data_IF_299279612714
#
_entry.id   IF_299279612714
#
_cell.length_a   1.000
_cell.length_b   1.000
_cell.length_c   1.000
_cell.angle_alpha   90.00
_cell.angle_beta   90.00
_cell.angle_gamma   90.00
#
_symmetry.space_group_name_H-M   'P 1'
#
loop_
_entity.id
_entity.type
_entity.pdbx_description
1 polymer ?
#
# COMPACT_ATOMS: atom_id res chain seq x y z
N UNK A 1 17.36 -24.20 45.88
CA UNK A 1 16.77 -24.47 44.68
C UNK A 1 15.60 -23.38 44.44
N UNK A 2 15.24 -22.97 45.41
CA UNK A 2 14.22 -21.79 45.16
C UNK A 2 14.35 -20.72 44.15
N UNK A 3 15.70 -19.56 44.18
CA UNK A 3 15.81 -18.82 43.69
C UNK A 3 16.27 -18.92 41.89
N UNK A 4 16.78 -20.13 41.40
CA UNK A 4 16.49 -20.44 40.05
C UNK A 4 15.35 -20.28 39.78
N UNK A 5 14.03 -20.46 40.42
CA UNK A 5 13.02 -20.40 39.60
C UNK A 5 12.62 -18.86 39.44
N UNK A 6 12.78 -18.09 40.72
CA UNK A 6 12.29 -16.83 40.54
C UNK A 6 13.27 -16.11 39.17
N UNK A 7 14.69 -16.37 39.28
CA UNK A 7 14.75 -15.64 37.84
C UNK A 7 14.22 -15.83 36.37
N UNK A 8 13.87 -17.25 36.33
CA UNK A 8 12.72 -18.01 35.25
C UNK A 8 11.63 -16.87 34.91
N UNK A 9 11.31 -16.74 36.07
CA UNK A 9 9.60 -16.04 36.21
C UNK A 9 9.60 -14.99 35.47
N UNK A 10 10.71 -13.97 36.45
CA UNK A 10 11.20 -12.62 35.26
C UNK A 10 11.23 -12.42 34.14
N UNK A 11 12.08 -13.51 33.65
CA UNK A 11 12.55 -13.73 32.07
C UNK A 11 10.90 -13.56 31.57
N UNK A 12 10.22 -14.07 31.84
CA UNK A 12 8.94 -14.39 30.88
C UNK A 12 7.60 -13.20 30.80
N UNK A 13 7.67 -12.26 31.70
CA UNK A 13 7.41 -11.08 31.89
C UNK A 13 7.89 -9.68 30.81
N UNK A 14 8.81 -10.16 30.18
CA UNK A 14 9.10 -8.91 28.59
C UNK A 14 8.11 -9.73 27.37
N UNK A 15 7.09 -9.41 27.62
CA UNK A 15 5.90 -9.54 26.32
C UNK A 15 5.67 -8.28 26.59
N UNK A 16 6.54 -8.45 25.14
CA UNK A 16 6.45 -6.42 24.89
C UNK A 16 5.20 -6.49 24.14
N UNK A 17 4.60 -5.20 24.56
CA UNK A 17 3.42 -4.30 24.52
C UNK A 17 3.07 -4.59 22.53
N UNK A 18 2.48 -5.57 22.70
CA UNK A 18 1.70 -6.19 21.24
C UNK A 18 1.21 -4.85 20.92
N UNK A 19 1.30 -3.62 20.73
CA UNK A 19 0.56 -2.57 20.10
C UNK A 19 -0.67 -3.57 18.82
N UNK A 20 -1.38 -3.92 19.16
CA UNK A 20 -2.24 -3.83 17.85
C UNK A 20 -1.66 -3.19 16.68
N UNK A 21 -1.41 -3.88 15.79
CA UNK A 21 -0.34 -3.07 14.60
C UNK A 21 -2.08 -3.36 13.48
N UNK A 22 -2.75 -2.20 13.64
CA UNK A 22 -4.21 -2.29 12.91
C UNK A 22 -3.75 -2.19 11.70
N UNK A 23 -3.79 -3.45 10.32
CA UNK A 23 -3.66 -3.49 9.20
C UNK A 23 -3.87 -2.02 8.57
N UNK A 24 -3.52 -1.40 7.82
CA UNK A 24 -3.08 -0.03 7.04
C UNK A 24 -3.81 -0.28 5.95
N UNK A 25 -5.09 1.31 6.55
CA UNK A 25 -6.31 0.92 5.47
C UNK A 25 -5.91 0.88 3.90
N UNK A 26 -4.93 1.21 3.18
CA UNK A 26 -4.29 0.77 1.85
C UNK A 26 -4.54 -1.09 1.81
N UNK A 27 -3.87 -1.34 3.10
CA UNK A 27 -3.58 -2.94 2.63
C UNK A 27 -4.91 -3.89 2.93
N UNK A 28 -6.00 -3.28 3.99
CA UNK A 28 -7.03 -3.72 3.91
C UNK A 28 -8.25 -3.10 2.88
N UNK A 29 -7.62 -2.37 2.20
CA UNK A 29 -8.80 -2.06 0.64
C UNK A 29 -8.27 -2.93 -0.11
N UNK A 30 -6.86 -3.19 -0.21
CA UNK A 30 -6.28 -4.67 -1.06
C UNK A 30 -7.03 -5.72 -1.01
N UNK A 31 -7.32 -6.18 0.44
CA UNK A 31 -8.00 -7.98 0.24
C UNK A 31 -9.60 -7.67 -0.14
N UNK A 32 -9.92 -6.61 0.12
CA UNK A 32 -11.14 -6.83 -0.41
C UNK A 32 -11.74 -6.82 -1.92
N UNK A 33 -10.24 -6.32 -2.17
CA UNK A 33 -10.33 -6.33 -3.97
C UNK A 33 -10.35 -8.08 -4.20
N UNK A 34 -10.12 -8.42 -3.90
CA UNK A 34 -10.02 -10.27 -4.03
C UNK A 34 -8.74 -10.50 -4.64
N UNK A 35 -8.46 -11.81 -5.06
CA UNK A 35 -7.35 -12.37 -5.77
C UNK A 35 -7.50 -12.33 -7.09
N UNK A 36 -6.76 -12.58 -8.14
CA UNK A 36 -6.65 -12.40 -9.50
C UNK A 36 -7.90 -13.26 -9.84
N UNK A 37 -8.70 -13.23 -11.08
CA UNK A 37 -9.72 -14.48 -10.99
C UNK A 37 -8.66 -15.26 -12.31
N UNK A 38 -8.79 -16.53 -12.68
CA UNK A 38 -8.42 -16.99 -13.97
C UNK A 38 -8.75 -16.22 -14.92
N UNK A 39 -7.29 -16.39 -15.88
CA UNK A 39 -7.14 -15.90 -17.17
C UNK A 39 -8.73 -15.83 -18.07
N UNK A 40 -9.47 -17.01 -17.84
CA UNK A 40 -10.70 -17.47 -18.14
C UNK A 40 -11.60 -16.20 -17.86
N UNK A 41 -11.84 -15.33 -16.71
CA UNK A 41 -12.87 -14.35 -16.48
C UNK A 41 -12.27 -12.72 -16.69
N UNK A 42 -12.02 -12.02 -18.21
CA UNK A 42 -11.46 -10.96 -18.36
C UNK A 42 -12.24 -9.78 -17.77
N UNK A 43 -13.84 -9.92 -17.35
CA UNK A 43 -14.39 -8.84 -17.03
C UNK A 43 -14.15 -9.24 -15.17
N UNK A 44 -13.90 -10.05 -14.52
CA UNK A 44 -13.73 -9.99 -13.48
C UNK A 44 -12.26 -9.26 -12.66
N UNK A 45 -11.02 -9.51 -14.13
CA UNK A 45 -9.51 -9.11 -14.02
C UNK A 45 -9.41 -7.62 -13.92
N UNK A 46 -10.54 -7.12 -14.55
CA UNK A 46 -10.73 -5.54 -14.86
C UNK A 46 -11.42 -5.23 -13.73
N UNK A 47 -12.49 -5.68 -13.11
CA UNK A 47 -12.51 -5.27 -11.79
C UNK A 47 -11.84 -5.66 -11.05
N UNK A 48 -11.59 -6.51 -10.44
CA UNK A 48 -10.34 -6.46 -9.78
C UNK A 48 -9.22 -5.10 -10.05
N UNK A 49 -8.55 -4.96 -10.86
CA UNK A 49 -7.74 -3.98 -11.30
C UNK A 49 -8.23 -2.06 -11.21
N UNK A 50 -9.91 -2.55 -11.35
CA UNK A 50 -10.04 -1.20 -10.99
C UNK A 50 -10.33 -0.61 -9.50
N UNK A 51 -10.82 -1.79 -8.98
CA UNK A 51 -10.55 -1.86 -7.22
C UNK A 51 -9.00 -1.64 -6.79
N UNK A 52 -8.36 -2.13 -7.39
CA UNK A 52 -6.93 -2.11 -6.68
C UNK A 52 -6.14 -0.67 -7.16
N UNK A 53 -7.07 -0.22 -8.00
CA UNK A 53 -6.11 1.18 -8.57
C UNK A 53 -6.96 2.17 -7.70
N UNK A 54 -8.34 1.99 -7.73
CA UNK A 54 -8.95 2.96 -6.40
C UNK A 54 -8.70 2.83 -5.06
N UNK A 55 -8.47 1.84 -4.57
CA UNK A 55 -7.01 1.78 -3.54
C UNK A 55 -6.00 2.26 -3.29
N UNK A 56 -5.25 2.26 -4.63
CA UNK A 56 -3.85 3.31 -4.51
C UNK A 56 -4.06 4.88 -4.79
N UNK A 57 -5.02 5.23 -5.33
CA UNK A 57 -5.59 6.54 -5.26
C UNK A 57 -5.88 7.02 -4.04
N UNK A 58 -7.14 5.81 -3.17
CA UNK A 58 -7.47 6.75 -2.04
C UNK A 58 -6.61 7.04 -1.09
N UNK A 59 -5.47 6.03 -0.42
CA UNK A 59 -4.10 6.00 -0.11
C UNK A 59 -3.24 7.23 -0.62
N UNK A 60 -3.08 7.40 -1.82
CA UNK A 60 -2.51 8.35 -2.42
C UNK A 60 -3.16 10.22 -1.95
N UNK A 61 -4.33 10.08 -1.69
CA UNK A 61 -4.83 11.34 -1.84
C UNK A 61 -4.81 11.30 0.12
N UNK A 62 -5.00 10.19 0.91
CA UNK A 62 -4.37 10.16 2.22
C UNK A 62 -3.04 10.57 2.58
N UNK A 63 -2.32 10.71 1.45
CA UNK A 63 -0.91 10.87 2.39
C UNK A 63 -0.57 12.13 1.45
N UNK A 64 -1.51 12.61 0.77
CA UNK A 64 -1.92 14.46 0.57
C UNK A 64 -2.11 15.18 1.40
N UNK A 65 -3.43 14.32 1.97
CA UNK A 65 -3.73 15.33 3.13
C UNK A 65 -3.31 15.51 4.45
N UNK A 66 -2.21 14.62 4.82
CA UNK A 66 -0.90 14.72 5.61
C UNK A 66 0.18 15.67 5.17
N UNK A 67 -0.20 15.88 4.29
CA UNK A 67 0.89 17.17 3.59
C UNK A 67 0.56 18.07 2.77
N UNK A 68 -0.42 19.21 3.06
CA UNK A 68 -1.20 19.94 2.20
C UNK A 68 -0.15 21.07 1.32
N UNK A 69 0.69 21.56 2.40
CA UNK A 69 1.53 22.71 1.39
C UNK A 69 3.32 22.34 1.71
N UNK A 70 3.05 20.81 1.79
CA UNK A 70 4.74 20.61 1.04
C UNK A 70 5.08 19.52 0.17
N UNK A 71 5.44 20.08 -1.10
CA UNK A 71 5.57 19.83 -2.34
C UNK A 71 6.30 18.79 -2.17
N UNK A 72 7.57 18.33 -1.96
CA UNK A 72 8.75 17.63 -1.81
C UNK A 72 8.08 16.20 -0.85
N UNK A 73 7.46 16.03 0.24
CA UNK A 73 6.36 15.33 0.43
C UNK A 73 4.94 15.02 -0.34
N UNK A 74 4.38 15.18 -0.85
CA UNK A 74 3.30 14.94 -1.94
C UNK A 74 4.13 14.37 -3.12
N UNK A 75 5.44 14.84 -3.60
CA UNK A 75 6.22 13.98 -4.64
C UNK A 75 6.49 12.49 -4.15
N UNK A 76 6.77 12.26 -2.79
CA UNK A 76 6.41 11.22 -1.90
C UNK A 76 5.43 10.25 -2.16
N UNK A 77 4.57 11.18 -1.88
CA UNK A 77 3.21 10.38 -2.10
C UNK A 77 2.66 9.93 -3.79
N UNK A 78 3.16 10.21 -4.74
CA UNK A 78 2.99 9.70 -5.77
C UNK A 78 4.00 8.94 -6.21
N UNK A 79 5.20 9.04 -5.66
CA UNK A 79 6.32 7.85 -6.34
C UNK A 79 5.72 6.57 -5.67
N UNK A 80 5.42 7.16 -4.37
CA UNK A 80 4.52 5.83 -3.63
C UNK A 80 3.27 5.12 -4.55
N UNK A 81 2.24 5.78 -4.75
CA UNK A 81 1.42 5.23 -5.54
C UNK A 81 1.74 4.45 -7.03
N UNK A 82 3.02 5.40 -7.61
CA UNK A 82 3.60 4.78 -8.61
C UNK A 82 3.95 3.45 -7.99
N UNK A 83 4.86 3.31 -7.63
CA UNK A 83 5.47 1.65 -7.19
C UNK A 83 4.63 0.58 -7.26
N UNK A 84 3.62 1.08 -6.20
CA UNK A 84 2.43 0.22 -5.91
C UNK A 84 1.63 -0.02 -7.08
N UNK A 85 1.55 0.20 -7.97
CA UNK A 85 0.95 0.31 -9.61
C UNK A 85 1.70 -0.76 -10.07
N UNK A 86 2.91 -0.29 -10.22
CA UNK A 86 4.05 -0.91 -10.97
C UNK A 86 3.85 -2.20 -10.23
N UNK A 87 4.30 -2.61 -8.92
CA UNK A 87 4.24 -3.54 -8.23
C UNK A 87 3.29 -4.40 -8.43
N UNK A 88 2.36 -4.14 -9.34
CA UNK A 88 1.00 -5.42 -10.01
C UNK A 88 1.42 -5.73 -10.85
N UNK A 89 2.07 -4.66 -12.30
CA UNK A 89 2.40 -5.59 -13.31
C UNK A 89 3.58 -6.34 -13.49
N UNK A 90 4.48 -7.14 -11.87
CA UNK A 90 5.21 -8.34 -12.66
C UNK A 90 6.13 -7.36 -13.73
N UNK A 91 6.60 -8.16 -14.51
CA UNK A 91 7.11 -7.54 -16.04
C UNK A 91 6.70 -7.21 -17.27
N UNK A 92 5.29 -6.83 -17.02
CA UNK A 92 5.01 -6.48 -17.89
C UNK A 92 4.64 -5.09 -18.46
N UNK A 93 5.41 -4.28 -19.73
CA UNK A 93 5.79 -3.18 -19.70
C UNK A 93 4.55 -2.22 -20.00
N UNK A 94 3.57 -2.62 -20.86
CA UNK A 94 2.22 -2.33 -21.15
C UNK A 94 2.05 -1.28 -20.27
N UNK A 95 1.63 -2.74 -18.72
CA UNK A 95 1.13 -2.23 -17.41
C UNK A 95 2.19 -1.28 -16.49
N UNK A 96 3.68 -1.38 -16.86
CA UNK A 96 4.47 -0.35 -16.06
C UNK A 96 4.34 1.12 -16.67
N UNK A 97 4.25 1.19 -18.33
CA UNK A 97 4.43 2.21 -18.79
C UNK A 97 2.80 2.98 -18.21
N UNK A 98 1.60 2.16 -17.96
CA UNK A 98 0.43 2.85 -17.58
C UNK A 98 0.72 3.68 -16.87
N UNK A 99 1.15 3.20 -15.15
CA UNK A 99 1.28 2.92 -14.26
C UNK A 99 2.28 4.50 -13.95
N UNK A 100 3.34 4.79 -15.05
CA UNK A 100 3.98 5.81 -15.15
C UNK A 100 3.36 6.92 -15.51
N UNK A 101 2.51 6.63 -16.49
CA UNK A 101 1.22 8.16 -17.13
C UNK A 101 0.26 8.21 -16.24
N UNK A 102 -0.07 7.27 -15.27
CA UNK A 102 -1.37 7.37 -14.18
C UNK A 102 -0.75 8.23 -12.96
N UNK A 103 0.76 8.57 -12.73
CA UNK A 103 0.77 8.49 -11.53
C UNK A 103 2.05 9.45 -11.89
N UNK A 104 2.30 10.33 -12.99
CA UNK A 104 3.25 11.45 -13.22
C UNK A 104 3.71 12.49 -12.06
N UNK A 105 4.47 13.21 -11.74
CA UNK A 105 5.29 14.07 -10.83
C UNK A 105 4.30 15.43 -10.47
N UNK A 106 4.41 16.06 -9.26
CA UNK A 106 3.35 17.09 -9.52
C UNK A 106 3.80 18.29 -10.29
N UNK A 107 5.15 18.08 -10.51
CA UNK A 107 5.94 19.39 -11.70
C UNK A 107 5.84 18.98 -13.10
N UNK A 108 5.38 17.82 -12.99
CA UNK A 108 4.55 17.58 -14.35
C UNK A 108 3.36 17.96 -14.54
N UNK A 109 2.98 19.46 -13.93
CA UNK A 109 1.43 19.90 -14.22
C UNK A 109 1.01 19.43 -15.71
N UNK A 110 -0.06 18.57 -15.75
CA UNK A 110 -0.77 18.60 -16.58
C UNK A 110 -1.88 19.97 -16.49
N UNK A 111 -1.78 20.90 -17.61
CA UNK A 111 -1.85 21.80 -18.02
C UNK A 111 -3.02 21.02 -18.86
N UNK A 112 -4.56 20.47 -18.68
CA UNK A 112 -5.50 19.88 -19.35
C UNK A 112 -6.85 20.35 -18.80
#
# INVERSE_FOLDING_TARGET
MIIKYIVRIAGLLLVGRVMPHSIPEYDQCMELCGDDPSEEDPARSAAMDACCEKCNEDEKNRCFSKHPHNFERRQICVKAARQRCMGRCGDDPGCIFICQFKHQRLDIGIDM
#
